data_IF_660884915587
#
_entry.id   IF_660884915587
#
_cell.length_a   1.000
_cell.length_b   1.000
_cell.length_c   1.000
_cell.angle_alpha   90.00
_cell.angle_beta   90.00
_cell.angle_gamma   90.00
#
_symmetry.space_group_name_H-M   'P 1'
#
loop_
_entity.id
_entity.type
_entity.pdbx_description
1 polymer ?
#
# COMPACT_ATOMS: atom_id res chain seq x y z
N UNK A 1 36.23 67.15 -4.44
CA UNK A 1 36.45 65.70 -5.31
C UNK A 1 35.48 64.72 -4.11
N UNK A 2 34.65 64.22 -4.82
CA UNK A 2 33.21 63.55 -4.28
C UNK A 2 33.81 62.00 -4.85
N UNK A 3 33.81 60.66 -3.96
CA UNK A 3 34.25 59.68 -4.21
C UNK A 3 32.74 58.59 -3.66
N UNK A 4 31.89 58.55 -4.43
CA UNK A 4 30.47 57.62 -3.21
C UNK A 4 31.30 56.31 -3.74
N UNK A 5 31.43 55.32 -1.66
CA UNK A 5 31.49 54.12 -1.64
C UNK A 5 30.26 53.40 -1.73
N UNK A 6 29.79 53.18 -3.09
CA UNK A 6 28.30 52.36 -2.89
C UNK A 6 28.79 50.73 -2.37
N UNK A 7 27.96 50.42 -1.09
CA UNK A 7 27.59 49.81 -0.73
C UNK A 7 26.89 48.51 -1.69
N UNK A 8 27.77 47.20 -2.31
CA UNK A 8 27.16 45.91 -2.77
C UNK A 8 26.02 45.22 -1.82
N UNK A 9 25.07 45.50 -1.13
CA UNK A 9 24.20 44.60 -0.71
C UNK A 9 23.62 43.66 -1.61
N UNK A 10 24.47 42.05 -1.39
CA UNK A 10 24.61 41.27 -2.14
C UNK A 10 23.08 40.65 -1.96
N UNK A 11 22.15 40.61 -2.72
CA UNK A 11 21.02 39.87 -2.33
C UNK A 11 21.30 38.34 -2.36
N UNK A 12 21.41 37.84 -1.28
CA UNK A 12 21.02 36.44 -0.78
C UNK A 12 19.49 35.32 -1.04
N UNK A 13 19.03 36.43 -0.84
CA UNK A 13 17.79 36.09 -0.50
C UNK A 13 17.08 35.12 -1.57
N UNK A 14 17.03 35.64 -3.13
CA UNK A 14 16.79 34.83 -4.12
C UNK A 14 17.47 33.10 -4.52
N UNK A 15 18.62 33.29 -4.52
CA UNK A 15 19.60 32.15 -4.31
C UNK A 15 18.83 30.80 -3.27
N UNK A 16 18.68 31.19 -1.83
CA UNK A 16 17.93 30.41 -0.71
C UNK A 16 16.70 29.90 -1.33
N UNK A 17 15.97 30.97 -1.30
CA UNK A 17 14.30 30.58 -2.15
C UNK A 17 14.51 29.22 -3.07
N UNK A 18 15.27 29.74 -4.04
CA UNK A 18 15.30 28.64 -5.40
C UNK A 18 15.76 26.96 -5.35
N UNK A 19 16.57 26.77 -4.21
CA UNK A 19 17.00 25.16 -3.30
C UNK A 19 16.26 24.88 -2.51
N UNK A 20 15.09 25.70 -2.00
CA UNK A 20 14.07 24.95 -1.07
C UNK A 20 12.84 23.86 -1.90
N UNK A 21 12.94 24.38 -3.71
CA UNK A 21 11.84 23.50 -4.37
C UNK A 21 12.21 22.24 -4.22
N UNK A 22 13.41 21.88 -4.77
CA UNK A 22 13.67 20.13 -4.90
C UNK A 22 14.02 19.27 -3.84
N UNK A 23 13.15 19.41 -2.11
CA UNK A 23 13.57 18.87 -1.11
C UNK A 23 12.11 17.85 -1.20
N UNK A 24 11.26 17.72 -1.90
CA UNK A 24 9.89 16.58 -1.35
C UNK A 24 9.53 16.19 -3.05
N UNK A 25 9.87 15.65 -3.81
CA UNK A 25 9.63 14.65 -4.75
C UNK A 25 9.95 13.20 -3.66
N UNK A 26 9.13 12.55 -3.25
CA UNK A 26 9.14 11.19 -2.52
C UNK A 26 7.87 10.74 -3.76
N UNK A 27 8.25 9.71 -4.70
CA UNK A 27 7.33 8.91 -5.77
C UNK A 27 6.85 8.19 -4.38
N UNK A 28 5.40 8.19 -4.42
CA UNK A 28 4.25 7.47 -3.78
C UNK A 28 4.34 5.91 -4.91
N UNK A 29 4.96 5.06 -4.12
CA UNK A 29 5.19 3.38 -4.90
C UNK A 29 4.15 2.75 -4.19
N UNK A 30 3.17 2.97 -3.33
CA UNK A 30 1.76 2.19 -3.31
C UNK A 30 0.92 1.80 -4.02
N UNK A 31 0.77 0.86 -4.07
CA UNK A 31 -0.32 0.11 -5.32
C UNK A 31 -0.83 -0.12 -4.63
N UNK A 32 -2.64 -0.37 -4.64
CA UNK A 32 -3.48 -1.16 -4.49
C UNK A 32 -4.01 -2.33 -5.42
N UNK A 33 -3.92 -3.46 -4.93
CA UNK A 33 -3.90 -4.55 -5.47
C UNK A 33 -5.05 -4.51 -7.08
N UNK A 34 -4.90 -4.73 -8.08
CA UNK A 34 -6.12 -4.82 -9.18
C UNK A 34 -6.52 -5.89 -9.00
N UNK A 35 -8.06 -6.51 -9.21
CA UNK A 35 -8.40 -7.30 -8.50
C UNK A 35 -7.75 -8.69 -9.15
N UNK A 36 -8.45 -10.22 -8.26
CA UNK A 36 -7.62 -11.64 -8.33
C UNK A 36 -8.04 -12.36 -9.31
N UNK A 37 -7.33 -13.21 -9.59
CA UNK A 37 -7.44 -14.06 -10.23
C UNK A 37 -8.79 -15.30 -9.80
N UNK A 38 -9.99 -15.59 -10.68
CA UNK A 38 -11.28 -16.15 -10.16
C UNK A 38 -11.05 -17.79 -10.19
N UNK A 39 -11.19 -17.71 -8.93
CA UNK A 39 -10.98 -19.25 -9.01
C UNK A 39 -12.31 -20.02 -8.98
N UNK A 40 -12.07 -21.60 -9.58
CA UNK A 40 -13.24 -22.45 -9.92
C UNK A 40 -13.92 -23.02 -8.91
N UNK A 41 -13.86 -22.67 -7.82
CA UNK A 41 -14.37 -23.63 -6.58
C UNK A 41 -16.05 -23.28 -6.35
N UNK A 42 -17.01 -24.14 -5.66
CA UNK A 42 -17.83 -23.77 -5.47
C UNK A 42 -17.77 -22.44 -4.10
N UNK A 43 -19.26 -21.83 -3.97
CA UNK A 43 -18.84 -20.67 -3.07
C UNK A 43 -19.28 -21.46 -1.55
N UNK A 44 -18.22 -20.83 -0.80
CA UNK A 44 -18.04 -21.39 0.63
C UNK A 44 -19.40 -20.90 1.74
N UNK A 45 -19.70 -19.68 1.60
CA UNK A 45 -21.11 -19.77 2.38
C UNK A 45 -22.03 -18.99 1.04
N UNK A 46 -23.33 -19.53 1.11
CA UNK A 46 -24.38 -19.60 0.66
C UNK A 46 -25.60 -17.86 1.04
N UNK A 47 -24.76 -17.56 2.22
CA UNK A 47 -25.60 -16.19 2.61
C UNK A 47 -24.49 -15.11 2.14
N UNK A 48 -25.38 -13.79 2.20
CA UNK A 48 -24.23 -12.55 1.84
C UNK A 48 -23.41 -11.97 3.53
N UNK A 49 -22.44 -11.34 3.59
CA UNK A 49 -21.97 -11.09 4.47
C UNK A 49 -22.15 -9.33 4.07
N UNK A 50 -21.79 -8.84 5.26
CA UNK A 50 -21.57 -6.87 5.81
C UNK A 50 -19.82 -7.02 6.13
N UNK A 51 -19.77 -5.81 5.13
CA UNK A 51 -18.09 -5.74 5.71
C UNK A 51 -18.41 -4.68 7.01
N UNK A 52 -18.20 -4.90 7.99
CA UNK A 52 -18.30 -3.84 9.56
C UNK A 52 -17.18 -2.99 9.30
N UNK A 53 -16.33 -3.53 10.64
CA UNK A 53 -15.18 -1.98 10.57
C UNK A 53 -13.97 -2.88 9.58
N UNK A 54 -13.91 -1.51 8.37
CA UNK A 54 -12.49 -1.56 7.55
C UNK A 54 -11.41 -0.54 7.64
N UNK A 55 -10.05 -1.15 8.43
CA UNK A 55 -9.42 -0.15 9.02
C UNK A 55 -8.40 -0.50 8.03
N UNK A 56 -7.72 0.23 7.54
CA UNK A 56 -6.27 0.35 6.91
C UNK A 56 -5.22 1.56 7.80
N UNK A 57 -4.38 0.73 8.64
CA UNK A 57 -3.09 1.25 9.47
C UNK A 57 -2.43 1.64 8.44
N UNK A 58 -2.50 2.42 7.72
CA UNK A 58 -0.61 3.20 7.18
C UNK A 58 -0.79 4.65 7.64
N UNK A 59 0.65 4.43 7.89
CA UNK A 59 1.17 6.19 8.97
C UNK A 59 0.95 7.19 7.80
N UNK A 60 0.59 7.26 6.70
CA UNK A 60 0.61 8.58 6.00
C UNK A 60 -0.44 8.99 5.13
N UNK A 61 -1.56 8.36 5.28
CA UNK A 61 -3.24 8.96 4.03
C UNK A 61 -4.26 8.48 4.37
N UNK A 62 -5.04 9.21 4.46
CA UNK A 62 -6.73 9.05 4.72
C UNK A 62 -7.64 8.87 3.57
N UNK A 63 -6.52 8.53 2.43
CA UNK A 63 -7.67 8.10 1.27
C UNK A 63 -7.40 6.47 0.98
N UNK A 64 -6.72 5.95 1.72
CA UNK A 64 -6.34 4.37 1.11
C UNK A 64 -7.81 3.40 1.36
N UNK A 65 -8.38 3.69 2.41
CA UNK A 65 -9.00 2.67 2.85
C UNK A 65 -10.34 2.20 2.15
N UNK A 66 -10.77 3.07 1.29
CA UNK A 66 -12.06 2.88 0.19
C UNK A 66 -11.51 2.10 -0.85
N UNK A 67 -10.29 2.48 -1.46
CA UNK A 67 -9.60 1.65 -2.35
C UNK A 67 -9.36 0.17 -1.73
N UNK A 68 -8.88 0.18 -0.92
CA UNK A 68 -9.02 -1.25 0.02
C UNK A 68 -9.95 -1.94 -0.37
N UNK A 69 -10.88 -1.26 0.92
CA UNK A 69 -12.40 -1.83 0.60
C UNK A 69 -13.05 -2.47 -0.50
N UNK A 70 -12.66 -1.66 -1.69
CA UNK A 70 -13.11 -2.27 -3.12
C UNK A 70 -12.50 -3.16 -3.60
N UNK A 71 -10.73 -2.93 -3.41
CA UNK A 71 -10.22 -4.71 -3.78
C UNK A 71 -10.59 -5.84 -3.35
N UNK A 72 -10.56 -5.78 -1.79
CA UNK A 72 -10.78 -6.75 -0.80
C UNK A 72 -12.28 -7.43 -1.10
N UNK A 73 -13.29 -6.37 -1.20
CA UNK A 73 -14.75 -6.68 -1.73
C UNK A 73 -14.60 -7.63 -2.77
N UNK A 74 -13.91 -7.31 -4.32
CA UNK A 74 -13.59 -7.86 -5.54
C UNK A 74 -12.67 -9.39 -4.84
N UNK A 75 -11.86 -9.30 -4.67
CA UNK A 75 -11.23 -10.65 -4.29
C UNK A 75 -11.53 -11.62 -3.31
N UNK A 76 -12.59 -11.19 -2.49
CA UNK A 76 -13.86 -12.05 -1.61
C UNK A 76 -15.13 -12.81 -3.06
N UNK A 77 -15.81 -12.18 -3.56
CA UNK A 77 -16.61 -12.04 -4.57
C UNK A 77 -16.00 -13.49 -5.85
N UNK A 78 -14.46 -12.40 -6.41
CA UNK A 78 -13.75 -13.57 -7.49
C UNK A 78 -13.51 -14.65 -7.21
N UNK A 79 -13.09 -15.07 -5.85
CA UNK A 79 -12.79 -16.04 -5.08
C UNK A 79 -13.71 -16.59 -4.50
N UNK A 80 -15.56 -16.70 -4.99
CA UNK A 80 -16.57 -17.19 -4.65
C UNK A 80 -16.65 -17.33 -2.99
N UNK A 81 -15.85 -16.53 -2.12
CA UNK A 81 -16.45 -17.04 -1.03
C UNK A 81 -17.92 -16.56 -0.24
N UNK A 82 -18.15 -15.53 -0.57
CA UNK A 82 -19.76 -15.27 -0.32
C UNK A 82 -20.84 -15.15 -1.43
N UNK A 83 -21.94 -15.81 -1.41
CA UNK A 83 -22.90 -15.25 -2.40
C UNK A 83 -23.00 -13.07 -2.68
N UNK A 84 -22.77 -12.61 -1.87
CA UNK A 84 -22.67 -11.24 -1.77
C UNK A 84 -22.12 -11.13 -0.92
N UNK A 85 -21.27 -9.52 -1.09
CA UNK A 85 -20.59 -8.88 -0.36
C UNK A 85 -20.75 -7.18 -0.33
N UNK A 86 -21.77 -7.08 0.99
CA UNK A 86 -22.31 -6.11 1.39
C UNK A 86 -21.05 -4.51 2.07
N UNK A 87 -20.76 -3.75 1.40
CA UNK A 87 -19.97 -2.81 1.80
C UNK A 87 -20.33 -1.46 2.89
N UNK A 88 -21.37 -1.22 2.39
CA UNK A 88 -21.78 0.03 2.90
C UNK A 88 -23.17 0.61 3.30
N UNK A 89 -23.16 -0.69 4.31
CA UNK A 89 -24.63 -0.65 5.10
C UNK A 89 -24.58 -0.01 6.57
N UNK A 90 -24.69 1.15 6.88
CA UNK A 90 -25.18 1.40 8.15
C UNK A 90 -25.30 -0.07 9.11
N UNK A 91 -24.83 -0.40 10.31
CA UNK A 91 -25.21 -1.37 11.46
C UNK A 91 -26.36 -1.77 11.44
N UNK A 92 -27.41 -0.34 11.67
CA UNK A 92 -28.80 -0.12 12.08
C UNK A 92 -29.46 -0.70 10.84
N UNK A 93 -29.11 -1.16 10.05
CA UNK A 93 -29.79 -1.62 8.49
C UNK A 93 -29.63 -2.90 8.15
N UNK A 94 -28.67 -3.65 9.14
CA UNK A 94 -28.67 -4.89 8.81
C UNK A 94 -29.25 -6.33 9.17
N UNK A 95 -29.65 -6.69 8.48
CA UNK A 95 -30.66 -8.03 8.63
C UNK A 95 -30.43 -8.64 10.28
N UNK A 96 -31.32 -9.06 11.18
CA UNK A 96 -31.18 -9.37 12.23
C UNK A 96 -29.98 -11.21 11.60
N UNK A 97 -29.22 -11.44 12.53
CA UNK A 97 -28.44 -12.97 12.41
C UNK A 97 -27.92 -12.90 10.97
N UNK A 98 -27.22 -11.29 10.82
CA UNK A 98 -26.28 -11.25 9.54
C UNK A 98 -24.85 -12.19 9.88
N UNK A 99 -24.21 -12.42 8.64
CA UNK A 99 -22.76 -12.40 8.64
C UNK A 99 -22.33 -11.38 8.67
N UNK A 100 -21.52 -10.68 9.44
CA UNK A 100 -20.42 -9.46 9.47
C UNK A 100 -18.82 -9.71 9.59
N UNK A 101 -18.12 -9.35 8.33
CA UNK A 101 -16.78 -9.42 8.50
C UNK A 101 -15.98 -7.93 8.66
N UNK A 102 -15.23 -8.22 9.96
CA UNK A 102 -14.17 -6.75 10.50
C UNK A 102 -13.07 -7.44 9.69
N UNK A 103 -12.38 -6.19 9.22
CA UNK A 103 -10.78 -6.07 8.37
C UNK A 103 -10.31 -5.17 9.09
N UNK A 104 -8.76 -5.21 9.14
CA UNK A 104 -7.83 -4.73 9.24
C UNK A 104 -6.39 -5.08 8.56
N UNK A 105 -5.93 -3.92 7.59
CA UNK A 105 -4.67 -4.01 7.04
C UNK A 105 -3.65 -3.26 7.30
N UNK A 106 -2.47 -3.91 7.52
CA UNK A 106 -1.02 -3.07 7.74
C UNK A 106 -0.31 -3.32 7.00
N UNK A 107 -0.26 -2.30 6.04
CA UNK A 107 1.04 -2.46 4.97
C UNK A 107 2.01 -1.61 5.42
N UNK A 108 3.30 -2.48 5.50
CA UNK A 108 4.82 -1.75 5.43
C UNK A 108 5.66 -1.49 4.61
N UNK A 109 6.50 -0.62 3.92
CA UNK A 109 7.15 -0.66 3.31
C UNK A 109 8.45 0.23 4.02
N UNK A 110 9.73 -0.39 3.62
CA UNK A 110 10.78 0.10 4.59
C UNK A 110 11.74 -0.02 3.03
N UNK A 111 12.78 0.98 2.54
CA UNK A 111 13.24 1.36 1.70
C UNK A 111 14.92 1.98 2.33
N UNK A 112 15.89 0.74 2.02
CA UNK A 112 17.48 0.68 1.99
C UNK A 112 18.44 1.28 0.84
N UNK A 113 19.14 2.12 0.80
CA UNK A 113 19.67 2.93 -0.16
C UNK A 113 21.34 2.45 0.77
N UNK A 114 21.73 1.59 0.03
CA UNK A 114 23.20 1.68 -0.11
C UNK A 114 24.40 2.58 -0.72
N UNK A 115 24.55 3.89 0.10
CA UNK A 115 25.56 4.37 0.27
C UNK A 115 26.19 4.59 -0.80
N UNK A 116 26.99 3.84 -0.38
CA UNK A 116 28.52 3.38 -0.61
C UNK A 116 28.36 3.22 -2.49
N UNK A 117 27.89 2.78 -2.95
CA UNK A 117 27.22 2.80 -4.60
C UNK A 117 26.46 4.10 -4.97
N UNK A 118 26.08 4.23 -3.86
CA UNK A 118 25.08 5.56 -4.61
C UNK A 118 25.60 7.01 -4.19
N UNK A 119 26.83 6.90 -4.73
CA UNK A 119 27.72 7.90 -4.98
C UNK A 119 26.88 9.63 -5.72
N UNK A 120 27.07 10.30 -4.68
CA UNK A 120 26.51 11.72 -5.81
C UNK A 120 27.55 11.82 -6.72
N UNK A 121 26.89 11.71 -8.42
CA UNK A 121 28.15 12.58 -9.40
C UNK A 121 28.99 13.84 -9.06
N UNK A 122 29.71 13.73 -8.61
CA UNK A 122 30.57 14.92 -8.64
C UNK A 122 30.68 15.54 -9.73
N UNK A 123 30.07 16.84 -9.71
CA UNK A 123 30.50 17.58 -10.81
C UNK A 123 32.11 17.88 -11.14
N UNK A 124 32.39 17.82 -12.79
CA UNK A 124 31.26 17.91 -13.94
C UNK A 124 31.34 16.68 -14.28
N UNK A 125 31.37 15.18 -13.67
CA UNK A 125 30.55 14.17 -13.98
C UNK A 125 29.65 13.89 -14.27
N UNK A 126 28.43 14.97 -14.50
CA UNK A 126 27.22 14.30 -15.16
C UNK A 126 27.03 13.71 -15.92
N UNK A 127 28.16 13.02 -16.63
CA UNK A 127 27.96 11.58 -17.51
C UNK A 127 27.69 10.15 -16.75
N UNK A 128 28.98 10.09 -15.48
CA UNK A 128 28.58 8.80 -14.81
C UNK A 128 27.51 8.85 -14.14
N UNK A 129 26.39 8.16 -14.74
CA UNK A 129 25.07 8.38 -13.48
C UNK A 129 25.44 7.52 -12.01
N UNK A 130 25.18 7.74 -10.97
CA UNK A 130 25.48 6.69 -10.34
C UNK A 130 24.08 5.65 -10.12
N UNK A 131 25.18 4.53 -10.39
CA UNK A 131 24.45 2.94 -9.84
C UNK A 131 23.63 3.24 -9.10
N UNK A 132 22.27 3.29 -9.06
CA UNK A 132 21.13 3.10 -7.54
C UNK A 132 21.31 2.23 -7.11
N UNK A 133 21.74 1.25 -5.98
CA UNK A 133 20.97 0.32 -5.35
C UNK A 133 20.23 0.76 -4.62
N UNK A 134 18.57 0.24 -4.63
CA UNK A 134 18.24 0.28 -3.66
C UNK A 134 17.32 -1.00 -3.33
N UNK A 135 17.00 -1.21 -2.50
CA UNK A 135 16.21 -2.54 -1.62
C UNK A 135 15.41 -2.08 -0.94
N UNK A 136 14.22 -2.70 -1.12
CA UNK A 136 12.99 -2.64 -1.06
C UNK A 136 12.04 -3.93 -0.08
N UNK A 137 11.40 -3.66 0.33
CA UNK A 137 11.15 -4.40 1.94
C UNK A 137 9.72 -3.72 1.75
N UNK A 138 8.71 -5.00 1.70
CA UNK A 138 7.33 -4.80 1.92
C UNK A 138 6.68 -5.71 2.46
N UNK A 139 6.29 -5.69 3.61
CA UNK A 139 5.26 -6.15 4.12
C UNK A 139 3.45 -5.89 4.23
N UNK A 140 2.88 -6.98 4.37
CA UNK A 140 1.62 -6.53 4.51
C UNK A 140 0.66 -7.58 5.43
N UNK A 141 0.63 -7.21 6.66
CA UNK A 141 -0.45 -8.01 7.68
C UNK A 141 -2.29 -7.80 7.30
N UNK A 142 -2.85 -8.68 6.77
CA UNK A 142 -4.22 -8.29 7.24
C UNK A 142 -4.84 -9.26 8.44
N UNK A 143 -5.60 -8.84 8.89
CA UNK A 143 -6.40 -9.60 10.41
C UNK A 143 -7.75 -9.15 9.85
N UNK A 144 -8.81 -10.59 10.28
CA UNK A 144 -10.13 -10.80 10.23
C UNK A 144 -10.79 -11.16 11.25
N UNK A 145 -11.79 -11.02 11.06
CA UNK A 145 -12.68 -11.34 12.15
C UNK A 145 -14.04 -11.53 11.73
N UNK A 146 -15.01 -12.80 11.51
CA UNK A 146 -16.07 -13.09 10.89
C UNK A 146 -16.75 -13.34 11.74
N UNK A 147 -17.79 -12.72 12.36
CA UNK A 147 -18.97 -12.76 12.90
C UNK A 147 -20.22 -13.20 13.32
N UNK A 148 -21.38 -13.46 13.63
CA UNK A 148 -22.66 -13.61 13.91
C UNK A 148 -23.20 -13.22 14.97
N UNK A 149 -23.96 -12.12 15.27
CA UNK A 149 -24.81 -11.42 16.18
C UNK A 149 -23.66 -11.79 17.86
N UNK A 150 -22.36 -11.38 17.42
CA UNK A 150 -21.49 -10.95 18.61
C UNK A 150 -20.82 -12.46 19.17
N UNK A 151 -20.69 -13.37 18.36
CA UNK A 151 -20.11 -15.02 18.09
C UNK A 151 -19.32 -14.64 17.45
N UNK A 152 -17.89 -15.14 17.32
CA UNK A 152 -16.93 -15.12 16.51
C UNK A 152 -16.87 -16.24 15.90
N UNK A 153 -17.46 -16.26 14.86
CA UNK A 153 -17.13 -17.66 13.85
C UNK A 153 -15.76 -17.95 13.23
N UNK A 154 -14.82 -16.79 12.93
CA UNK A 154 -13.58 -17.43 12.96
C UNK A 154 -13.07 -15.92 12.57
N UNK A 155 -11.78 -16.00 13.67
CA UNK A 155 -10.47 -15.07 13.47
C UNK A 155 -9.38 -15.92 12.86
N UNK A 156 -8.36 -14.69 11.97
CA UNK A 156 -7.06 -15.25 11.22
C UNK A 156 -6.50 -14.33 11.58
N UNK A 157 -4.95 -14.26 11.04
CA UNK A 157 -4.00 -12.94 10.91
C UNK A 157 -3.13 -14.09 10.20
N UNK A 158 -2.96 -12.91 8.59
CA UNK A 158 -2.07 -13.61 7.42
C UNK A 158 -0.72 -11.99 7.28
N UNK A 159 -0.22 -12.83 7.09
CA UNK A 159 1.19 -12.06 6.76
C UNK A 159 1.92 -12.40 5.61
N UNK A 160 2.38 -11.51 4.40
CA UNK A 160 2.83 -11.90 3.27
C UNK A 160 4.04 -10.59 3.38
N UNK A 161 5.32 -11.09 2.65
CA UNK A 161 6.44 -10.50 2.74
C UNK A 161 7.11 -10.50 1.37
N UNK A 162 7.51 -9.42 0.62
CA UNK A 162 8.57 -9.43 -0.23
C UNK A 162 9.65 -8.35 0.06
N UNK A 163 10.92 -8.72 -0.81
CA UNK A 163 12.12 -8.11 -1.03
C UNK A 163 12.41 -8.08 -2.58
N UNK A 164 12.53 -6.83 -2.90
CA UNK A 164 12.95 -6.64 -4.22
C UNK A 164 14.63 -5.61 -3.99
N UNK A 165 15.08 -6.08 -4.61
CA UNK A 165 16.37 -5.12 -5.18
C UNK A 165 16.95 -4.83 -6.44
N UNK A 166 17.05 -3.76 -7.01
CA UNK A 166 17.09 -3.27 -8.05
C UNK A 166 18.40 -2.01 -8.23
N UNK A 167 19.43 -2.49 -9.36
CA UNK A 167 20.19 -1.82 -9.61
C UNK A 167 19.82 -1.15 -10.61
N UNK A 168 19.62 0.37 -10.58
CA UNK A 168 19.09 1.44 -11.50
C UNK A 168 20.41 2.36 -11.94
N UNK A 169 20.47 2.38 -13.21
CA UNK A 169 21.38 3.38 -13.81
C UNK A 169 20.19 4.45 -14.37
N UNK A 170 20.34 5.66 -13.01
CA UNK A 170 18.76 6.27 -13.11
C UNK A 170 18.08 6.72 -12.09
N UNK A 171 17.49 7.80 -11.65
CA UNK A 171 16.87 8.42 -10.31
C UNK A 171 15.25 7.33 -10.71
N UNK A 172 14.45 7.24 -11.69
CA UNK A 172 13.45 7.08 -11.62
C UNK A 172 13.01 5.70 -12.33
N UNK A 173 13.01 4.81 -11.56
CA UNK A 173 12.90 3.11 -11.90
C UNK A 173 12.12 2.53 -10.96
N UNK A 174 10.66 2.81 -10.63
CA UNK A 174 10.02 2.23 -9.23
C UNK A 174 9.20 1.00 -9.59
N UNK A 175 9.13 0.94 -11.06
CA UNK A 175 7.72 0.08 -11.51
C UNK A 175 8.41 -1.91 -10.89
N UNK A 176 9.76 -1.75 -10.59
CA UNK A 176 9.94 -3.46 -10.46
C UNK A 176 9.07 -3.05 -8.73
N UNK A 177 9.50 -2.34 -7.61
CA UNK A 177 8.81 -2.36 -6.52
C UNK A 177 7.52 -2.16 -6.41
N UNK A 178 6.97 -1.17 -7.42
CA UNK A 178 5.39 -1.12 -7.14
C UNK A 178 5.06 -2.34 -7.83
N UNK A 179 5.61 -3.02 -8.74
CA UNK A 179 5.06 -4.60 -8.69
C UNK A 179 5.00 -5.62 -7.85
N UNK A 180 6.68 -5.24 -6.86
CA UNK A 180 6.01 -6.20 -5.65
C UNK A 180 5.12 -6.28 -4.77
N UNK A 181 5.02 -4.75 -4.47
CA UNK A 181 3.78 -4.43 -3.96
C UNK A 181 2.88 -4.61 -4.07
N UNK A 182 2.25 -4.76 -5.81
CA UNK A 182 1.13 -5.15 -5.85
C UNK A 182 0.68 -6.78 -5.61
N UNK A 183 1.83 -7.26 -6.34
CA UNK A 183 1.92 -9.04 -6.65
C UNK A 183 1.65 -9.62 -4.83
N UNK A 184 2.53 -8.89 -4.22
CA UNK A 184 2.20 -9.21 -2.68
C UNK A 184 0.64 -9.09 -2.03
N UNK A 185 0.15 -7.80 -2.27
CA UNK A 185 -1.40 -7.47 -1.91
C UNK A 185 -2.41 -8.47 -2.33
N UNK A 186 -2.08 -8.58 -3.96
CA UNK A 186 -3.31 -9.32 -4.92
C UNK A 186 -2.65 -10.58 -3.88
N UNK A 187 -1.59 -11.61 -3.86
CA UNK A 187 -1.45 -12.91 -3.40
C UNK A 187 -2.47 -12.47 -1.84
N UNK A 188 -1.93 -12.04 -0.80
CA UNK A 188 -2.30 -11.68 0.56
C UNK A 188 -3.87 -11.57 0.74
N UNK A 189 -4.52 -11.31 0.07
CA UNK A 189 -5.87 -10.81 -1.02
C UNK A 189 -6.74 -12.29 -0.83
N UNK A 190 -6.02 -13.15 -1.67
CA UNK A 190 -6.14 -14.71 -2.33
C UNK A 190 -6.01 -15.34 -1.39
N UNK A 191 -4.81 -15.17 -0.35
CA UNK A 191 -4.95 -16.43 0.45
C UNK A 191 -6.11 -15.90 2.01
N UNK A 192 -6.24 -14.94 1.95
CA UNK A 192 -7.84 -14.18 3.23
C UNK A 192 -8.87 -14.75 2.62
N UNK A 193 -9.00 -14.54 1.43
CA UNK A 193 -10.47 -15.54 0.28
C UNK A 193 -10.14 -16.65 1.06
N UNK A 194 -8.87 -17.61 0.84
CA UNK A 194 -8.80 -19.23 1.05
C UNK A 194 -8.96 -19.42 2.39
N UNK A 195 -8.66 -18.53 3.13
CA UNK A 195 -8.84 -18.95 4.74
C UNK A 195 -10.15 -18.75 5.09
N UNK A 196 -10.78 -18.15 5.10
CA UNK A 196 -12.19 -17.53 5.52
C UNK A 196 -12.77 -18.58 4.40
N UNK A 197 -12.55 -19.68 3.31
CA UNK A 197 -13.93 -20.24 2.63
C UNK A 197 -13.33 -21.88 3.12
N UNK A 198 -12.09 -21.95 3.95
CA UNK A 198 -11.88 -23.56 4.48
C UNK A 198 -12.16 -23.73 5.73
N UNK A 199 -13.17 -22.49 6.54
CA UNK A 199 -13.64 -22.85 7.77
C UNK A 199 -15.01 -22.75 7.88
N UNK A 200 -15.95 -23.50 7.20
CA UNK A 200 -17.08 -23.85 7.47
C UNK A 200 -16.88 -25.60 8.03
N UNK A 201 -17.13 -25.42 9.40
CA UNK A 201 -17.19 -26.64 9.91
C UNK A 201 -18.26 -26.22 11.07
#
# INVERSE_FOLDING_TARGET
>A
MIERKRKYIFNILPTLLGISVFWNCAVDVKQVPRGGFPNSNPIAYDEPVYIGKFEVLDNTEIGYSSAWKYAFRSSLLDNRVFSEVIANLPSEKRAANSLVLDVEISPNYEEKYNMWWTWPAIYPFTFTWPVQMRTGNYSITIRYSLYRENQIITQSKIEERSSETVTIYGFYHTSPFENMIQTTNAKALVLCASNISKKPQ
#
